data_IF_740017885231
#
_entry.id   IF_740017885231
#
_cell.length_a   1.000
_cell.length_b   1.000
_cell.length_c   1.000
_cell.angle_alpha   90.00
_cell.angle_beta   90.00
_cell.angle_gamma   90.00
#
_symmetry.space_group_name_H-M   'P 1'
#
loop_
_entity.id
_entity.type
_entity.pdbx_description
1 polymer ?
#
# COMPACT_ATOMS: atom_id res chain seq x y z
N UNK A 1 -28.00 -16.85 0.05
CA UNK A 1 -26.93 -17.25 0.30
C UNK A 1 -25.35 -17.50 -0.80
N UNK A 2 -26.13 -18.30 -1.81
CA UNK A 2 -24.97 -18.51 -2.91
C UNK A 2 -23.78 -17.07 -3.73
N UNK A 3 -24.60 -15.80 -3.48
CA UNK A 3 -24.03 -14.75 -3.64
C UNK A 3 -22.53 -14.70 -2.94
N UNK A 4 -22.36 -14.93 -2.01
CA UNK A 4 -21.67 -14.80 -0.64
C UNK A 4 -20.67 -16.07 -0.70
N UNK A 5 -21.34 -17.04 -0.67
CA UNK A 5 -20.21 -18.70 -0.76
C UNK A 5 -19.73 -18.13 -1.81
N UNK A 6 -19.97 -17.77 -3.19
CA UNK A 6 -19.34 -17.57 -4.60
C UNK A 6 -18.29 -16.62 -3.94
N UNK A 7 -18.70 -15.48 -3.84
CA UNK A 7 -17.41 -14.45 -3.49
C UNK A 7 -16.72 -14.69 -2.43
N UNK A 8 -16.59 -15.54 -1.69
CA UNK A 8 -15.88 -16.10 -0.76
C UNK A 8 -14.96 -17.33 -1.47
N UNK A 9 -15.18 -18.19 -2.04
CA UNK A 9 -14.38 -18.75 -2.72
C UNK A 9 -13.59 -18.30 -3.50
N UNK A 10 -14.38 -17.36 -4.39
CA UNK A 10 -13.22 -16.66 -5.50
C UNK A 10 -11.93 -15.52 -4.72
N UNK A 11 -12.43 -15.05 -3.42
CA UNK A 11 -11.49 -14.44 -2.91
C UNK A 11 -10.44 -15.64 -2.15
N UNK A 12 -10.57 -16.11 -2.16
CA UNK A 12 -10.20 -17.81 -1.38
C UNK A 12 -9.13 -17.95 -2.43
N UNK A 13 -9.37 -18.33 -3.60
CA UNK A 13 -8.32 -18.77 -4.94
C UNK A 13 -7.75 -17.24 -5.16
N UNK A 14 -7.80 -16.20 -5.17
CA UNK A 14 -7.55 -15.24 -5.70
C UNK A 14 -6.48 -14.64 -4.54
N UNK A 15 -6.01 -15.10 -3.35
CA UNK A 15 -5.58 -15.10 -1.97
C UNK A 15 -4.67 -15.74 -2.14
N UNK A 16 -4.61 -17.44 -2.40
CA UNK A 16 -3.84 -18.29 -2.61
C UNK A 16 -3.08 -18.01 -3.77
N UNK A 17 -3.71 -17.87 -4.71
CA UNK A 17 -2.40 -17.25 -6.28
C UNK A 17 -1.48 -15.83 -6.01
N UNK A 18 -2.21 -14.91 -5.30
CA UNK A 18 -1.63 -13.62 -4.69
C UNK A 18 -0.40 -14.25 -3.84
N UNK A 19 -0.79 -15.40 -3.08
CA UNK A 19 0.39 -15.64 -1.83
C UNK A 19 1.67 -16.51 -2.99
N UNK A 20 1.41 -17.73 -3.96
CA UNK A 20 2.29 -18.09 -4.92
C UNK A 20 3.15 -17.01 -5.06
N UNK A 21 2.74 -15.92 -6.06
CA UNK A 21 3.29 -14.48 -6.62
C UNK A 21 4.00 -14.34 -6.03
N UNK A 22 3.82 -13.79 -4.55
CA UNK A 22 4.64 -13.08 -3.33
C UNK A 22 5.83 -14.08 -3.19
N UNK A 23 5.29 -15.13 -2.59
CA UNK A 23 6.54 -15.97 -2.78
C UNK A 23 7.78 -16.39 -3.44
N UNK A 24 7.16 -16.45 -4.79
CA UNK A 24 8.39 -16.46 -5.58
C UNK A 24 9.04 -15.04 -5.88
N UNK A 25 8.05 -13.79 -5.69
CA UNK A 25 9.02 -12.59 -5.36
C UNK A 25 9.40 -12.35 -4.40
N UNK A 26 8.90 -13.06 -3.23
CA UNK A 26 10.59 -12.10 -1.99
C UNK A 26 11.40 -13.47 -2.00
N UNK A 27 11.04 -14.42 -2.40
CA UNK A 27 11.90 -15.66 -2.06
C UNK A 27 12.97 -15.46 -3.18
N UNK A 28 12.91 -15.50 -4.79
CA UNK A 28 13.82 -15.33 -5.83
C UNK A 28 14.17 -14.58 -6.30
N UNK A 29 12.96 -13.36 -6.51
CA UNK A 29 13.10 -12.57 -7.80
C UNK A 29 13.91 -11.36 -6.80
N UNK A 30 13.33 -10.62 -5.78
CA UNK A 30 13.87 -9.54 -4.78
C UNK A 30 15.07 -9.92 -4.82
N UNK A 31 15.63 -10.93 -3.85
CA UNK A 31 17.22 -11.36 -3.89
C UNK A 31 18.18 -11.45 -4.74
N UNK A 32 17.64 -12.01 -5.92
CA UNK A 32 18.29 -12.37 -7.34
C UNK A 32 18.83 -11.03 -8.32
N UNK A 33 17.67 -10.06 -8.11
CA UNK A 33 17.93 -8.83 -9.24
C UNK A 33 18.18 -7.50 -8.26
N UNK A 34 18.02 -7.59 -6.86
CA UNK A 34 18.01 -6.24 -6.40
C UNK A 34 19.36 -6.74 -5.33
N UNK A 35 19.88 -7.49 -4.91
CA UNK A 35 20.81 -7.73 -3.91
C UNK A 35 20.26 -7.73 -2.93
N UNK A 36 21.15 -8.29 -1.73
CA UNK A 36 20.78 -8.01 -0.47
C UNK A 36 20.45 -6.83 0.42
N UNK A 37 21.11 -5.65 -0.13
CA UNK A 37 21.02 -4.62 0.37
C UNK A 37 19.85 -3.76 0.15
N UNK A 38 19.73 -3.82 -1.28
CA UNK A 38 18.27 -3.14 -1.44
C UNK A 38 17.05 -3.91 -1.31
N UNK A 39 16.92 -5.18 -1.29
CA UNK A 39 15.72 -6.17 -1.12
C UNK A 39 15.89 -5.53 0.38
N UNK A 40 16.31 -5.05 1.37
CA UNK A 40 16.94 -5.16 3.27
C UNK A 40 16.20 -3.62 3.07
N UNK A 41 16.27 -2.74 2.42
CA UNK A 41 15.61 -1.45 1.95
C UNK A 41 14.42 -1.13 2.09
N UNK A 42 14.15 -2.11 0.84
CA UNK A 42 12.63 -2.24 0.44
C UNK A 42 11.76 -2.72 0.98
N UNK A 43 12.33 -3.68 2.15
CA UNK A 43 11.30 -4.25 2.99
C UNK A 43 11.24 -3.13 4.24
N UNK A 44 12.43 -3.12 4.39
CA UNK A 44 12.38 -1.94 5.85
C UNK A 44 11.50 -0.69 5.30
N UNK A 45 11.55 -0.34 4.51
CA UNK A 45 10.72 1.25 3.83
C UNK A 45 9.00 1.01 4.15
N UNK A 46 8.46 -0.21 3.27
CA UNK A 46 7.54 -0.86 3.14
C UNK A 46 6.56 -1.00 4.99
N UNK A 47 7.69 -1.93 5.62
CA UNK A 47 7.63 -1.91 6.64
C UNK A 47 7.13 -0.74 8.14
N UNK A 48 8.17 0.15 7.93
CA UNK A 48 7.90 1.69 8.49
C UNK A 48 6.52 2.00 7.61
N UNK A 49 6.40 2.34 6.21
CA UNK A 49 4.81 2.35 5.93
C UNK A 49 3.71 2.19 6.30
N UNK A 50 4.33 0.77 6.77
CA UNK A 50 2.89 -0.21 7.49
C UNK A 50 2.42 0.81 8.74
N UNK A 51 3.53 0.87 9.82
CA UNK A 51 3.40 1.09 10.81
C UNK A 51 2.52 2.88 11.04
N UNK A 52 3.22 3.21 9.61
CA UNK A 52 2.69 4.92 9.29
C UNK A 52 1.46 4.95 9.09
N UNK A 53 0.78 4.01 7.96
CA UNK A 53 -0.33 3.59 7.55
C UNK A 53 -1.89 3.93 8.55
N UNK A 54 -1.54 3.33 9.34
CA UNK A 54 -2.64 3.55 10.53
C UNK A 54 -3.28 4.81 11.24
N UNK A 55 -1.79 5.76 10.98
CA UNK A 55 -1.96 7.10 11.62
C UNK A 55 -2.65 7.71 10.50
N UNK A 56 -2.23 7.88 8.93
CA UNK A 56 -2.69 8.24 7.91
C UNK A 56 -4.02 8.05 7.77
N UNK A 57 -4.43 6.89 8.19
CA UNK A 57 -5.79 6.09 7.47
C UNK A 57 -7.20 6.79 8.64
N UNK A 58 -7.00 6.98 9.55
CA UNK A 58 -7.72 7.45 10.78
C UNK A 58 -8.77 6.13 10.88
N UNK A 59 -8.37 4.99 10.38
CA UNK A 59 -9.74 3.93 10.21
C UNK A 59 -11.22 3.98 9.54
N UNK A 60 -10.79 5.75 8.85
CA UNK A 60 -11.67 5.54 8.01
C UNK A 60 -12.68 5.21 6.82
N UNK A 61 -11.27 4.25 6.64
CA UNK A 61 -12.14 2.88 5.07
C UNK A 61 -13.05 1.99 6.21
N UNK A 62 -12.80 1.84 7.19
CA UNK A 62 -13.78 0.95 8.43
C UNK A 62 -14.96 1.62 8.56
N UNK A 63 -15.07 3.03 8.70
CA UNK A 63 -15.73 4.28 8.87
C UNK A 63 -17.21 3.96 7.60
N UNK A 64 -16.15 4.23 6.35
CA UNK A 64 -17.12 4.10 5.57
C UNK A 64 -17.65 2.87 5.16
N UNK A 65 -17.11 1.94 4.82
CA UNK A 65 -17.83 0.18 5.08
C UNK A 65 -19.21 0.05 5.95
N UNK A 66 -19.18 0.89 6.99
CA UNK A 66 -20.12 0.84 8.54
C UNK A 66 -21.42 1.60 7.95
N UNK A 67 -21.06 3.15 7.19
CA UNK A 67 -22.17 4.47 7.51
C UNK A 67 -22.73 4.49 6.05
N UNK A 68 -22.02 3.77 5.56
CA UNK A 68 -22.30 3.79 4.24
C UNK A 68 -23.70 3.60 3.09
N UNK A 69 -24.46 2.42 4.23
CA UNK A 69 -25.73 2.36 4.16
C UNK A 69 -26.76 2.77 4.66
N UNK A 70 -25.99 3.93 5.32
CA UNK A 70 -27.00 4.90 6.30
C UNK A 70 -27.86 6.00 5.39
N UNK A 71 -26.75 6.56 4.59
CA UNK A 71 -26.66 7.16 3.44
C UNK A 71 -27.69 7.08 2.07
N UNK A 72 -28.67 7.80 1.97
CA UNK A 72 -29.60 6.87 0.95
C UNK A 72 -29.42 7.70 -0.76
N UNK A 73 -29.48 9.24 -0.21
CA UNK A 73 -28.87 9.65 -1.63
C UNK A 73 -28.33 9.89 -2.25
N UNK A 74 -27.56 9.74 -3.47
CA UNK A 74 -26.26 9.51 -4.58
C UNK A 74 -25.63 10.94 -3.78
N UNK A 75 -26.02 12.13 -3.52
CA UNK A 75 -25.56 13.29 -3.49
C UNK A 75 -24.81 13.04 -2.34
N UNK A 76 -25.57 12.73 -1.07
CA UNK A 76 -25.11 12.27 0.33
C UNK A 76 -24.25 11.36 0.53
N UNK A 77 -24.32 9.89 -0.42
CA UNK A 77 -23.21 9.32 -0.84
C UNK A 77 -22.20 9.74 -1.30
N UNK A 78 -21.83 10.62 -2.26
CA UNK A 78 -20.74 11.22 -2.96
C UNK A 78 -19.79 12.41 -2.09
N UNK A 79 -20.61 12.99 -1.22
CA UNK A 79 -20.69 13.84 -0.17
C UNK A 79 -19.73 13.41 1.07
N UNK A 80 -20.21 12.01 1.59
CA UNK A 80 -19.73 11.51 2.61
C UNK A 80 -18.04 10.42 2.01
N UNK A 81 -18.52 10.24 0.38
CA UNK A 81 -17.01 9.78 0.20
C UNK A 81 -16.14 10.63 -0.16
N UNK A 82 -16.34 11.76 -0.49
CA UNK A 82 -15.04 13.06 -0.74
C UNK A 82 -14.72 13.50 0.55
N UNK A 83 -15.74 13.45 1.82
CA UNK A 83 -15.25 13.80 3.35
C UNK A 83 -13.93 12.90 3.75
N UNK A 84 -14.24 11.82 3.39
CA UNK A 84 -13.47 10.16 4.20
C UNK A 84 -12.31 10.50 3.00
N UNK A 85 -12.15 10.80 1.51
CA UNK A 85 -10.94 11.29 0.89
C UNK A 85 -10.42 12.23 1.56
N UNK A 86 -10.99 13.16 1.98
CA UNK A 86 -9.82 14.18 2.96
C UNK A 86 -9.19 14.45 4.20
N UNK A 87 -9.60 13.15 4.58
CA UNK A 87 -9.24 12.60 6.29
C UNK A 87 -7.48 12.57 5.92
N UNK A 88 -7.03 11.55 5.29
CA UNK A 88 -5.68 11.42 5.13
C UNK A 88 -4.63 12.59 4.60
N UNK A 89 -5.08 13.36 3.88
CA UNK A 89 -4.51 14.79 2.99
C UNK A 89 -4.37 15.22 4.57
N UNK A 90 -5.41 15.83 4.79
CA UNK A 90 -5.06 16.48 6.57
C UNK A 90 -3.90 15.52 7.53
N UNK A 91 -4.27 14.57 7.44
CA UNK A 91 -3.51 13.46 8.40
C UNK A 91 -1.63 13.66 8.32
N UNK A 92 -1.59 13.86 6.95
CA UNK A 92 -0.35 13.79 6.16
C UNK A 92 0.51 15.01 6.59
N UNK A 93 -0.55 16.68 6.94
CA UNK A 93 0.39 17.89 6.61
C UNK A 93 0.94 17.75 8.01
N UNK A 94 0.34 17.22 9.19
CA UNK A 94 1.46 17.57 10.53
C UNK A 94 2.67 16.62 10.42
N UNK A 95 2.00 15.24 9.58
CA UNK A 95 3.09 14.42 9.58
C UNK A 95 4.19 15.09 9.00
N UNK A 96 4.21 15.23 7.81
CA UNK A 96 5.13 16.29 6.96
C UNK A 96 5.64 17.21 7.27
N UNK A 97 5.11 18.68 8.15
CA UNK A 97 5.81 19.21 8.86
C UNK A 97 6.35 18.62 9.93
N UNK A 98 6.07 18.25 10.77
CA UNK A 98 7.28 17.39 11.55
C UNK A 98 8.42 16.56 11.08
N UNK A 99 8.16 15.39 10.70
CA UNK A 99 8.94 14.73 9.55
C UNK A 99 10.08 15.87 8.34
N UNK A 100 9.64 16.78 8.29
CA UNK A 100 10.43 17.92 7.38
C UNK A 100 11.51 19.12 8.71
N UNK A 101 10.95 19.12 9.39
CA UNK A 101 11.64 19.85 10.62
C UNK A 101 12.76 18.86 11.27
N UNK A 102 12.11 17.62 11.56
CA UNK A 102 13.08 16.59 12.38
C UNK A 102 13.41 15.78 11.22
N UNK A 103 13.82 16.36 9.91
CA UNK A 103 14.57 15.03 9.37
C UNK A 103 15.55 14.08 9.21
N UNK A 104 16.64 15.36 9.90
CA UNK A 104 18.22 14.73 10.11
C UNK A 104 18.18 13.39 11.51
N UNK A 105 18.03 13.97 12.37
CA UNK A 105 17.58 13.12 13.51
C UNK A 105 16.50 11.64 12.98
N UNK A 106 15.21 12.25 12.35
CA UNK A 106 14.72 10.76 12.10
C UNK A 106 15.67 9.86 10.92
N UNK A 107 15.99 10.60 10.34
CA UNK A 107 16.86 9.74 8.99
C UNK A 107 17.87 8.86 9.65
N UNK A 108 19.18 10.25 10.11
CA UNK A 108 20.01 9.03 11.54
C UNK A 108 19.76 8.03 11.86
N UNK A 109 18.29 8.01 12.77
CA UNK A 109 17.85 7.37 13.82
C UNK A 109 17.54 5.74 12.44
N UNK A 110 16.79 5.49 11.87
CA UNK A 110 16.18 5.00 10.94
C UNK A 110 17.73 4.29 10.18
N UNK A 111 18.52 5.13 9.86
CA UNK A 111 19.26 4.49 8.86
C UNK A 111 20.52 3.90 9.76
N UNK A 112 20.52 3.83 11.08
CA UNK A 112 21.37 3.24 11.78
C UNK A 112 22.15 1.46 11.86
N UNK A 113 21.35 0.69 11.03
CA UNK A 113 22.13 -0.76 10.43
C UNK A 113 22.24 -0.15 9.19
N UNK A 114 21.65 0.41 8.69
CA UNK A 114 21.96 0.15 7.21
C UNK A 114 21.84 2.11 6.29
N UNK A 115 23.04 2.64 6.14
CA UNK A 115 23.16 3.96 5.57
C UNK A 115 22.34 4.33 4.52
N UNK A 116 22.21 3.34 3.49
CA UNK A 116 21.59 3.55 2.50
C UNK A 116 19.99 3.98 2.62
N UNK A 117 19.15 3.39 3.72
CA UNK A 117 18.33 4.19 3.87
C UNK A 117 17.78 5.63 4.60
N UNK A 118 18.81 6.57 5.02
CA UNK A 118 18.89 7.92 5.31
C UNK A 118 18.54 8.21 3.63
N UNK A 119 18.80 7.99 2.35
CA UNK A 119 18.17 8.69 1.20
C UNK A 119 17.24 8.49 0.96
N UNK A 120 16.19 7.47 1.60
CA UNK A 120 14.68 6.68 1.21
C UNK A 120 13.90 7.37 2.26
N UNK A 121 14.27 7.71 3.42
CA UNK A 121 13.39 8.26 4.39
C UNK A 121 12.02 9.09 4.03
N UNK A 122 11.87 9.54 3.28
CA UNK A 122 11.15 10.62 2.78
C UNK A 122 9.80 10.02 1.99
N UNK A 123 10.57 8.33 1.59
CA UNK A 123 9.48 7.76 0.83
C UNK A 123 8.55 6.67 1.86
N UNK A 124 8.60 6.77 3.12
CA UNK A 124 7.77 6.08 4.06
C UNK A 124 6.49 7.35 4.04
N UNK A 125 6.07 8.35 4.66
CA UNK A 125 5.21 8.80 4.56
C UNK A 125 4.39 8.92 3.20
N UNK A 126 4.93 8.78 2.23
CA UNK A 126 4.16 8.69 1.00
C UNK A 126 3.57 7.51 0.89
N UNK A 127 4.44 6.60 1.17
CA UNK A 127 3.69 5.36 0.83
C UNK A 127 2.98 4.52 1.92
N UNK A 128 3.13 5.36 2.90
CA UNK A 128 1.95 5.29 4.21
C UNK A 128 0.85 5.84 3.65
N UNK A 129 0.34 6.93 3.06
CA UNK A 129 -0.66 7.64 2.36
C UNK A 129 -1.16 6.85 1.08
N UNK A 130 -0.19 6.36 0.04
CA UNK A 130 -0.73 5.98 -0.73
C UNK A 130 -1.49 4.44 -0.04
N UNK A 131 -0.93 3.62 0.87
CA UNK A 131 -1.85 2.75 1.53
C UNK A 131 -3.11 3.04 2.21
N UNK A 132 -3.04 4.18 2.38
CA UNK A 132 -4.68 4.96 3.09
C UNK A 132 -4.98 4.72 2.18
N UNK A 133 -5.08 5.50 1.17
CA UNK A 133 -5.69 5.98 0.06
C UNK A 133 -6.43 4.05 -0.97
N UNK A 134 -5.43 3.44 -1.16
CA UNK A 134 -5.54 1.67 -1.48
C UNK A 134 -6.94 1.50 -0.66
N UNK A 135 -6.84 1.16 0.69
CA UNK A 135 -7.62 0.56 1.75
C UNK A 135 -9.15 1.84 1.84
N UNK A 136 -9.10 2.86 1.44
CA UNK A 136 -10.20 4.00 1.18
C UNK A 136 -11.23 3.31 0.08
N UNK A 137 -10.35 2.84 -0.86
CA UNK A 137 -10.74 2.55 -2.70
C UNK A 137 -11.02 1.20 -2.51
N UNK A 138 -10.50 0.52 -1.93
CA UNK A 138 -11.01 -1.08 -1.73
C UNK A 138 -12.01 -0.82 -0.86
N UNK A 139 -12.07 -0.56 0.06
CA UNK A 139 -13.48 -0.26 1.40
C UNK A 139 -14.95 0.33 0.40
N UNK A 140 -14.42 1.16 -0.79
CA UNK A 140 -15.51 1.39 -1.48
C UNK A 140 -15.71 0.41 -2.48
N UNK A 141 -15.14 -0.39 -3.12
CA UNK A 141 -15.50 -1.45 -4.04
C UNK A 141 -16.41 -2.48 -3.54
N UNK A 142 -15.55 -2.71 -1.89
CA UNK A 142 -16.43 -3.73 -0.85
C UNK A 142 -17.71 -2.91 -0.76
N UNK A 143 -17.89 -1.88 -0.20
CA UNK A 143 -19.44 -1.24 -0.16
C UNK A 143 -20.54 -1.77 -1.74
N UNK A 144 -19.55 -1.36 -2.96
CA UNK A 144 -20.90 -1.83 -4.11
C UNK A 144 -20.63 -3.34 -4.24
N UNK A 145 -20.29 -4.16 -3.50
CA UNK A 145 -20.70 -5.51 -3.77
C UNK A 145 -19.72 -6.19 -4.50
N UNK A 146 -18.42 -5.91 -4.77
CA UNK A 146 -17.53 -6.36 -5.76
C UNK A 146 -16.39 -6.29 -5.37
N UNK A 147 -16.25 -6.89 -3.65
CA UNK A 147 -15.22 -7.20 -3.22
C UNK A 147 -14.18 -8.52 -3.87
N UNK A 148 -14.89 -9.14 -4.90
CA UNK A 148 -13.62 -10.14 -5.67
C UNK A 148 -12.79 -9.12 -6.61
N UNK A 149 -13.00 -8.31 -7.31
CA UNK A 149 -12.32 -7.38 -7.90
C UNK A 149 -10.94 -6.69 -6.74
N UNK A 150 -11.91 -5.96 -6.21
CA UNK A 150 -10.93 -5.13 -5.03
C UNK A 150 -9.80 -6.27 -4.29
N UNK A 151 -9.84 -7.21 -4.04
CA UNK A 151 -9.43 -8.43 -3.25
C UNK A 151 -8.15 -8.91 -4.42
N UNK A 152 -8.52 -9.23 -5.95
CA UNK A 152 -7.98 -9.30 -6.89
C UNK A 152 -6.55 -8.56 -7.23
N UNK A 153 -6.80 -7.07 -7.42
CA UNK A 153 -6.01 -5.86 -7.56
C UNK A 153 -5.33 -5.68 -5.88
N UNK A 154 -5.74 -6.22 -5.19
CA UNK A 154 -4.73 -6.40 -3.52
C UNK A 154 -3.67 -7.32 -3.65
N UNK A 155 -4.34 -8.63 -3.55
CA UNK A 155 -3.46 -9.72 -4.14
C UNK A 155 -2.37 -10.22 -4.58
N UNK A 156 -3.54 -9.79 -6.00
CA UNK A 156 -2.49 -10.40 -7.31
C UNK A 156 -1.90 -9.33 -8.52
N UNK A 157 -2.79 -8.25 -8.03
CA UNK A 157 -2.53 -6.75 -9.14
C UNK A 157 -1.12 -6.30 -8.87
N UNK A 158 -0.73 -6.25 -7.55
CA UNK A 158 0.09 -5.45 -7.04
C UNK A 158 1.39 -6.15 -7.04
N UNK A 159 1.35 -7.32 -7.23
CA UNK A 159 2.44 -8.39 -7.30
C UNK A 159 2.95 -9.00 -8.45
N UNK A 160 2.23 -8.79 -8.98
CA UNK A 160 2.04 -8.97 -10.81
C UNK A 160 2.87 -7.69 -10.65
N UNK A 161 2.77 -6.87 -10.90
CA UNK A 161 2.86 -5.31 -11.08
C UNK A 161 4.30 -4.76 -10.67
N UNK A 162 4.67 -5.81 -9.72
CA UNK A 162 6.37 -5.95 -8.85
C UNK A 162 7.08 -6.83 -9.76
N UNK A 163 6.66 -7.55 -9.62
CA UNK A 163 7.04 -8.65 -10.58
C UNK A 163 7.92 -7.97 -12.10
N UNK A 164 6.69 -7.15 -12.50
CA UNK A 164 7.02 -6.71 -14.15
C UNK A 164 7.97 -5.51 -13.78
N UNK A 165 8.00 -5.09 -12.68
CA UNK A 165 9.37 -3.75 -12.49
C UNK A 165 10.64 -4.88 -11.90
N UNK A 166 10.58 -5.53 -11.52
CA UNK A 166 11.67 -6.64 -11.33
C UNK A 166 12.09 -7.28 -12.51
N UNK A 167 11.68 -7.75 -13.40
CA UNK A 167 11.98 -8.40 -14.89
C UNK A 167 12.76 -6.92 -15.21
N UNK A 168 11.77 -5.74 -15.43
CA UNK A 168 12.61 -4.76 -15.95
C UNK A 168 14.08 -4.44 -15.54
N UNK A 169 14.33 -4.16 -13.79
CA UNK A 169 15.95 -4.56 -13.41
C UNK A 169 16.35 -5.29 -14.13
N UNK A 170 16.02 -6.28 -14.03
CA UNK A 170 17.01 -7.98 -14.54
C UNK A 170 17.17 -7.76 -15.80
N UNK A 171 16.43 -7.11 -16.97
CA UNK A 171 16.98 -6.89 -18.07
C UNK A 171 17.48 -5.61 -18.51
N UNK A 172 17.89 -4.72 -17.19
CA UNK A 172 18.72 -3.38 -17.73
C UNK A 172 17.65 -2.35 -18.22
N UNK A 173 16.60 -2.69 -18.08
CA UNK A 173 15.22 -1.40 -18.66
C UNK A 173 15.31 -0.69 -17.83
N UNK A 174 15.34 -0.48 -16.43
CA UNK A 174 15.01 0.56 -15.64
C UNK A 174 16.53 0.20 -13.90
N UNK A 175 17.04 1.49 -13.54
CA UNK A 175 18.06 0.63 -12.52
C UNK A 175 17.19 0.13 -11.26
N UNK A 176 18.28 -0.48 -9.84
CA UNK A 176 17.46 -0.89 -8.99
C UNK A 176 17.30 0.78 -8.40
N UNK A 177 17.56 1.62 -8.05
CA UNK A 177 17.65 3.03 -7.32
C UNK A 177 16.40 3.52 -8.25
N UNK A 178 15.92 3.62 -9.58
CA UNK A 178 14.65 3.85 -9.99
C UNK A 178 13.41 2.57 -9.53
N UNK A 179 13.73 1.48 -9.66
CA UNK A 179 13.18 1.17 -9.11
C UNK A 179 12.23 1.02 -7.81
N UNK A 180 13.54 1.53 -6.60
CA UNK A 180 12.76 2.11 -5.60
C UNK A 180 11.99 3.18 -5.42
N UNK A 181 12.30 4.09 -6.03
CA UNK A 181 11.49 5.23 -6.44
C UNK A 181 10.04 5.33 -7.59
N UNK A 182 10.55 4.15 -8.15
CA UNK A 182 8.60 4.17 -8.87
C UNK A 182 8.05 3.46 -7.87
#
# INVERSE_FOLDING_TARGET
MGIVINQSIKNTVITYIGFAIGAINTLFMYPHFLGDDFYGLTNYILSSANVIFPLMAFGVHNTLIKFFSEYKTEKEKSQFFSFILAIPLLAIVPIFIFGTIFYPEIATFLSKKNNIVYDYVWQIPIIGLCMAYFEIFYAWVKVHLQSVFGNFIKEVGLRILISIFLFGVYYNFITVEQFITA
#
